data_IF_881238653210
#
_entry.id   IF_881238653210
#
_cell.length_a   1.000
_cell.length_b   1.000
_cell.length_c   1.000
_cell.angle_alpha   90.00
_cell.angle_beta   90.00
_cell.angle_gamma   90.00
#
_symmetry.space_group_name_H-M   'P 1'
#
loop_
_entity.id
_entity.type
_entity.pdbx_description
1 polymer ?
#
# COMPACT_ATOMS: atom_id res chain seq x y z
N UNK A 1 51.48 -32.82 46.41
CA UNK A 1 50.88 -32.14 47.08
C UNK A 1 49.56 -31.91 46.89
N UNK A 2 48.40 -32.11 48.35
CA UNK A 2 47.16 -32.00 48.38
C UNK A 2 46.27 -32.54 47.06
N UNK A 3 45.01 -34.08 47.59
CA UNK A 3 44.41 -34.62 47.15
C UNK A 3 43.15 -34.07 47.34
N UNK A 4 42.01 -33.80 46.87
CA UNK A 4 40.88 -34.22 47.71
C UNK A 4 39.34 -34.34 46.63
N UNK A 5 39.10 -35.50 46.75
CA UNK A 5 37.73 -36.24 46.29
C UNK A 5 36.39 -35.62 46.21
N UNK A 6 35.40 -36.08 45.56
CA UNK A 6 34.05 -35.83 45.99
C UNK A 6 33.25 -36.83 45.56
N UNK A 7 32.44 -37.66 46.68
CA UNK A 7 31.64 -38.86 46.63
C UNK A 7 30.21 -38.55 45.79
N UNK A 8 29.89 -40.22 45.14
CA UNK A 8 29.15 -40.15 44.26
C UNK A 8 27.79 -40.70 45.44
N UNK A 9 26.41 -39.71 45.54
CA UNK A 9 25.46 -40.47 45.71
C UNK A 9 24.47 -40.62 44.87
N UNK A 10 24.27 -41.75 44.93
CA UNK A 10 22.89 -42.65 44.54
C UNK A 10 21.79 -42.37 45.25
N UNK A 11 20.64 -41.64 44.38
CA UNK A 11 19.39 -41.41 45.03
C UNK A 11 18.36 -42.17 43.49
N UNK A 12 17.75 -43.62 44.24
CA UNK A 12 16.32 -44.39 43.34
C UNK A 12 14.88 -43.59 43.36
N UNK A 13 14.49 -43.02 42.39
CA UNK A 13 13.38 -42.63 42.46
C UNK A 13 12.32 -43.51 41.51
N UNK A 14 11.13 -44.25 42.03
CA UNK A 14 10.34 -45.27 41.62
C UNK A 14 9.23 -44.29 40.67
N UNK A 15 9.33 -44.76 38.95
CA UNK A 15 8.11 -44.44 38.48
C UNK A 15 7.48 -45.72 38.55
N UNK A 16 5.89 -44.95 39.36
CA UNK A 16 4.41 -45.58 39.07
C UNK A 16 4.01 -45.36 37.98
N UNK A 17 3.97 -46.43 36.62
CA UNK A 17 2.94 -46.54 35.86
C UNK A 17 1.78 -46.89 36.41
N UNK A 18 0.62 -46.72 35.29
CA UNK A 18 -0.46 -47.73 34.72
C UNK A 18 -1.26 -46.66 33.95
N UNK A 19 -2.10 -47.45 32.88
CA UNK A 19 -1.74 -47.17 31.55
C UNK A 19 -3.47 -47.25 30.97
N UNK A 20 -3.72 -46.91 29.95
CA UNK A 20 -5.05 -47.41 29.10
C UNK A 20 -4.45 -46.87 27.41
N UNK A 21 -3.96 -47.01 26.46
CA UNK A 21 -4.00 -48.69 25.81
C UNK A 21 -5.35 -48.87 25.26
N UNK A 22 -5.14 -48.43 23.64
CA UNK A 22 -5.66 -49.34 22.39
C UNK A 22 -5.29 -48.62 20.95
N UNK A 23 -4.78 -49.27 20.32
CA UNK A 23 -4.20 -50.77 19.88
C UNK A 23 -5.04 -50.64 18.51
N UNK A 24 -4.27 -50.50 17.49
CA UNK A 24 -3.68 -52.27 16.70
C UNK A 24 -2.73 -51.77 15.78
N UNK A 25 -2.38 -53.08 15.49
CA UNK A 25 -1.29 -53.42 14.42
C UNK A 25 -1.06 -53.28 13.04
N UNK A 26 -0.39 -53.90 12.43
CA UNK A 26 0.92 -53.78 11.68
C UNK A 26 1.49 -53.62 10.37
N UNK A 27 2.69 -53.00 9.70
CA UNK A 27 3.54 -53.74 9.18
C UNK A 27 5.19 -53.06 9.43
N UNK A 28 5.94 -53.79 9.40
CA UNK A 28 7.29 -53.38 8.63
C UNK A 28 7.88 -54.00 7.69
N UNK A 29 8.52 -52.84 6.96
CA UNK A 29 9.60 -52.81 5.93
C UNK A 29 10.39 -52.56 6.03
N UNK A 30 11.60 -53.24 5.87
CA UNK A 30 13.00 -52.99 6.27
C UNK A 30 14.00 -52.39 5.16
N UNK A 31 14.54 -50.97 5.22
CA UNK A 31 14.83 -50.94 4.10
C UNK A 31 16.17 -49.77 4.68
N UNK A 32 17.39 -50.52 5.01
CA UNK A 32 18.59 -49.34 5.67
C UNK A 32 19.06 -48.17 5.02
N UNK A 33 18.81 -47.16 5.46
CA UNK A 33 20.32 -45.79 4.98
C UNK A 33 20.95 -45.93 6.29
N UNK A 34 22.64 -45.62 6.40
CA UNK A 34 23.46 -44.86 7.26
C UNK A 34 22.97 -43.36 7.41
N UNK A 35 22.62 -43.27 8.40
CA UNK A 35 22.85 -42.08 9.51
C UNK A 35 24.39 -41.42 9.63
N UNK A 36 24.66 -40.22 9.05
CA UNK A 36 25.90 -39.46 9.29
C UNK A 36 25.60 -38.63 10.38
N UNK A 37 26.28 -39.23 11.74
CA UNK A 37 26.41 -38.44 12.88
C UNK A 37 26.88 -36.81 13.10
N UNK A 38 25.77 -35.65 12.95
CA UNK A 38 26.06 -34.39 12.94
C UNK A 38 25.20 -33.79 14.16
N UNK A 39 25.96 -33.67 15.21
CA UNK A 39 25.10 -33.38 16.29
C UNK A 39 24.42 -31.89 16.25
N UNK A 40 22.98 -32.35 16.66
CA UNK A 40 21.90 -31.30 17.35
C UNK A 40 22.18 -30.99 18.60
N UNK A 41 22.50 -29.67 18.93
CA UNK A 41 22.25 -28.61 20.19
C UNK A 41 21.18 -28.31 19.79
N UNK A 42 20.16 -28.66 20.82
CA UNK A 42 18.89 -28.22 20.91
C UNK A 42 19.04 -27.43 22.99
N UNK A 43 18.84 -26.45 22.80
CA UNK A 43 19.18 -25.66 23.88
C UNK A 43 17.28 -25.09 24.07
N UNK A 44 16.66 -26.03 25.08
CA UNK A 44 15.65 -25.57 25.53
C UNK A 44 15.60 -24.52 26.48
N UNK A 45 15.69 -22.87 26.21
CA UNK A 45 15.59 -21.84 27.31
C UNK A 45 13.53 -21.58 26.96
N UNK A 46 13.37 -21.45 28.22
CA UNK A 46 12.19 -20.93 28.72
C UNK A 46 12.52 -19.37 28.65
N UNK A 47 12.24 -18.37 28.24
CA UNK A 47 12.36 -17.16 28.22
C UNK A 47 11.05 -16.24 28.85
N UNK A 48 10.84 -16.12 30.06
CA UNK A 48 10.35 -15.24 30.89
C UNK A 48 11.12 -14.05 31.14
N UNK A 49 10.49 -12.78 30.34
CA UNK A 49 11.03 -11.53 30.04
C UNK A 49 10.32 -10.61 30.86
N UNK A 50 10.32 -10.69 31.71
CA UNK A 50 9.85 -9.87 32.94
C UNK A 50 10.63 -8.01 32.23
N UNK A 51 10.54 -7.18 32.40
CA UNK A 51 10.80 -5.86 32.54
C UNK A 51 11.63 -5.57 33.20
N UNK A 52 12.84 -5.21 32.69
CA UNK A 52 13.67 -4.28 33.69
C UNK A 52 14.03 -2.59 32.77
N UNK A 53 13.55 -1.88 34.11
CA UNK A 53 13.90 -0.21 34.26
C UNK A 53 15.54 -0.56 34.20
N UNK A 54 16.08 -0.07 33.64
CA UNK A 54 17.03 0.89 33.75
C UNK A 54 16.94 2.44 34.26
N UNK A 55 16.93 2.81 35.01
CA UNK A 55 17.41 4.11 35.52
C UNK A 55 19.07 4.85 35.17
N UNK A 56 18.30 6.36 34.36
CA UNK A 56 19.52 7.41 34.66
C UNK A 56 18.95 8.38 36.00
N UNK A 57 19.93 8.18 37.16
CA UNK A 57 20.03 9.46 38.00
C UNK A 57 20.32 10.66 37.35
N UNK A 58 19.57 11.51 37.48
CA UNK A 58 20.26 12.71 37.66
C UNK A 58 20.09 13.72 38.65
N UNK A 59 21.38 14.25 39.08
CA UNK A 59 21.19 14.75 40.30
C UNK A 59 20.25 15.82 40.00
N UNK A 60 19.59 16.72 40.89
CA UNK A 60 19.56 17.86 40.45
C UNK A 60 19.78 18.47 42.32
N UNK A 61 20.62 19.37 42.31
CA UNK A 61 21.18 20.16 43.56
C UNK A 61 20.19 21.10 43.77
N UNK A 62 18.85 21.03 44.75
CA UNK A 62 18.25 22.10 45.03
C UNK A 62 19.12 23.34 45.76
N UNK A 63 19.30 24.60 45.16
CA UNK A 63 19.29 25.55 46.30
C UNK A 63 18.55 27.18 46.10
N UNK A 64 17.94 26.97 47.16
CA UNK A 64 16.89 28.11 47.30
C UNK A 64 17.83 29.61 47.88
N UNK A 65 17.88 30.19 47.27
CA UNK A 65 17.77 31.87 48.31
C UNK A 65 17.44 32.91 47.56
N UNK A 66 17.21 33.70 48.34
CA UNK A 66 16.09 34.89 48.39
C UNK A 66 16.62 36.18 47.51
N UNK A 67 15.08 37.17 47.51
CA UNK A 67 15.05 38.01 46.85
C UNK A 67 15.62 39.24 47.08
N UNK A 68 16.22 40.14 46.31
CA UNK A 68 16.46 41.53 46.98
C UNK A 68 16.09 42.13 45.62
N UNK A 69 15.00 43.79 45.66
CA UNK A 69 14.25 43.79 45.28
C UNK A 69 15.85 45.27 44.70
N UNK A 70 15.87 46.08 43.16
CA UNK A 70 16.26 47.21 43.51
C UNK A 70 16.23 47.42 42.31
N UNK A 71 15.42 48.91 42.15
CA UNK A 71 14.41 49.72 41.20
C UNK A 71 15.45 50.48 40.38
N UNK A 72 15.30 50.64 39.24
CA UNK A 72 16.41 51.60 38.66
C UNK A 72 15.41 51.66 36.72
N UNK A 73 14.86 52.58 36.38
CA UNK A 73 14.84 52.61 35.13
C UNK A 73 15.42 54.33 35.26
N UNK A 74 16.12 54.14 33.79
CA UNK A 74 15.62 54.39 32.95
C UNK A 74 15.92 54.69 31.05
N UNK A 75 14.88 55.05 30.21
CA UNK A 75 15.33 55.36 28.69
C UNK A 75 15.32 53.81 27.74
N UNK A 76 13.77 54.21 27.36
CA UNK A 76 13.73 54.00 25.84
C UNK A 76 14.93 54.10 24.71
N UNK A 77 15.53 53.42 23.99
CA UNK A 77 15.70 53.73 22.52
C UNK A 77 15.07 52.86 21.48
N UNK A 78 14.85 53.44 20.63
CA UNK A 78 13.74 52.33 19.24
C UNK A 78 14.73 51.48 18.66
N UNK A 79 15.12 50.49 19.14
CA UNK A 79 15.83 49.73 18.28
C UNK A 79 14.81 48.69 17.34
N UNK A 80 15.23 48.95 15.74
CA UNK A 80 14.76 48.31 14.93
C UNK A 80 14.63 47.15 15.21
N UNK A 81 13.05 46.34 14.77
CA UNK A 81 12.59 45.18 14.75
C UNK A 81 13.32 44.59 13.74
N UNK A 82 14.82 44.22 13.53
CA UNK A 82 14.53 42.91 12.30
C UNK A 82 13.36 42.09 12.99
N UNK A 83 12.67 42.33 12.51
CA UNK A 83 11.52 40.90 11.89
C UNK A 83 12.06 40.22 10.68
N UNK A 84 12.96 39.63 11.01
CA UNK A 84 13.57 37.94 10.43
C UNK A 84 12.09 37.55 10.71
N UNK A 85 11.18 37.67 10.08
CA UNK A 85 9.93 37.05 9.72
C UNK A 85 10.66 36.02 8.79
N UNK A 86 11.35 34.82 9.48
CA UNK A 86 11.74 33.60 8.48
C UNK A 86 10.23 32.82 8.34
N UNK A 87 10.02 33.11 7.34
CA UNK A 87 9.10 32.19 6.89
C UNK A 87 9.02 31.23 7.12
N UNK A 88 8.80 29.97 8.02
CA UNK A 88 8.78 28.86 8.23
C UNK A 88 8.38 28.32 7.44
N UNK A 89 8.66 27.99 5.87
CA UNK A 89 7.63 27.06 5.37
C UNK A 89 6.97 25.92 5.69
N UNK A 90 5.22 26.16 5.98
CA UNK A 90 4.80 25.40 6.17
C UNK A 90 4.90 24.05 5.76
N UNK A 91 5.57 22.56 6.16
CA UNK A 91 5.59 21.57 5.24
C UNK A 91 4.12 20.75 5.25
N UNK A 92 3.87 21.31 4.37
CA UNK A 92 2.20 21.01 4.07
C UNK A 92 2.51 20.04 2.51
N UNK A 93 2.14 18.75 3.00
CA UNK A 93 2.77 17.78 2.36
C UNK A 93 1.40 16.96 1.83
N UNK A 94 1.13 16.37 1.00
CA UNK A 94 -0.15 15.86 0.00
C UNK A 94 -0.09 14.18 0.44
N UNK A 95 -1.13 14.14 0.55
CA UNK A 95 -1.78 12.32 0.61
C UNK A 95 -3.10 12.33 -0.22
N UNK A 96 -2.67 11.94 -1.52
CA UNK A 96 -3.28 11.42 -2.19
C UNK A 96 -4.18 9.75 -1.86
N UNK A 97 -5.30 9.68 -1.96
CA UNK A 97 -6.31 8.47 -2.25
C UNK A 97 -6.85 7.96 -3.14
N UNK A 98 -6.22 6.98 -4.25
CA UNK A 98 -7.45 6.66 -5.35
C UNK A 98 -8.21 5.01 -4.52
N UNK A 99 -9.32 5.13 -4.99
CA UNK A 99 -10.22 3.89 -5.31
C UNK A 99 -9.75 3.55 -6.56
N UNK A 100 -9.28 2.19 -6.88
CA UNK A 100 -8.72 1.15 -8.26
C UNK A 100 -10.34 1.38 -8.92
N UNK A 101 -9.84 1.77 -10.33
CA UNK A 101 -10.92 1.77 -11.49
C UNK A 101 -11.97 0.35 -11.30
N UNK A 102 -13.18 0.60 -11.89
CA UNK A 102 -13.87 -0.91 -12.57
C UNK A 102 -13.14 -2.03 -12.75
N UNK A 103 -13.66 -3.16 -12.03
CA UNK A 103 -12.69 -3.98 -11.96
C UNK A 103 -13.66 -5.52 -12.83
N UNK A 104 -13.25 -5.90 -13.45
CA UNK A 104 -14.26 -7.33 -14.15
C UNK A 104 -15.56 -7.58 -13.49
N UNK A 105 -15.07 -7.64 -12.26
CA UNK A 105 -16.16 -8.13 -11.20
C UNK A 105 -17.39 -7.08 -10.39
N UNK A 106 -16.77 -6.02 -10.87
CA UNK A 106 -17.96 -4.89 -10.38
C UNK A 106 -18.42 -5.13 -11.42
N UNK A 107 -18.13 -4.41 -12.86
CA UNK A 107 -19.33 -4.84 -14.34
C UNK A 107 -20.08 -5.90 -13.80
N UNK A 108 -19.49 -7.35 -13.80
CA UNK A 108 -20.51 -8.17 -13.58
C UNK A 108 -22.00 -7.93 -11.87
N UNK A 109 -21.54 -7.36 -11.56
CA UNK A 109 -21.73 -7.01 -9.71
C UNK A 109 -22.06 -8.12 -8.69
N UNK A 110 -20.64 -8.43 -9.55
CA UNK A 110 -20.25 -9.84 -8.36
C UNK A 110 -19.35 -8.61 -6.94
N UNK A 111 -19.73 -10.34 -5.78
CA UNK A 111 -19.06 -9.34 -4.38
C UNK A 111 -17.40 -10.12 -4.59
N UNK A 112 -16.63 -9.23 -4.68
CA UNK A 112 -15.07 -9.29 -5.04
C UNK A 112 -14.43 -9.35 -4.05
N UNK A 113 -13.98 -8.70 -2.81
CA UNK A 113 -13.15 -9.27 -1.89
C UNK A 113 -11.97 -9.26 -1.92
N UNK A 114 -11.07 -10.52 -1.57
CA UNK A 114 -9.57 -10.21 -1.91
C UNK A 114 -9.32 -10.93 -3.14
N UNK A 115 -10.64 -11.47 -3.76
CA UNK A 115 -10.02 -12.08 -5.29
C UNK A 115 -9.23 -11.10 -6.20
N UNK A 116 -8.19 -11.84 -6.57
CA UNK A 116 -7.37 -11.29 -7.37
C UNK A 116 -8.10 -10.72 -9.07
N UNK A 117 -8.72 -9.55 -9.29
CA UNK A 117 -9.50 -10.03 -10.64
C UNK A 117 -8.92 -8.26 -11.27
N UNK A 118 -8.37 -8.41 -12.61
CA UNK A 118 -7.84 -7.21 -13.15
C UNK A 118 -9.02 -5.92 -13.57
N UNK A 119 -8.41 -4.73 -14.20
CA UNK A 119 -9.23 -3.38 -14.13
C UNK A 119 -10.20 -4.04 -15.55
N UNK A 120 -11.04 -3.51 -15.93
CA UNK A 120 -11.96 -3.61 -17.26
C UNK A 120 -11.07 -2.39 -18.26
N UNK A 121 -11.70 -2.24 -19.41
CA UNK A 121 -10.69 -1.54 -20.05
C UNK A 121 -11.54 -0.04 -19.57
N UNK A 122 -12.74 -0.02 -19.23
CA UNK A 122 -13.12 1.70 -18.39
C UNK A 122 -12.17 1.62 -17.43
N UNK A 123 -12.10 0.55 -16.57
CA UNK A 123 -11.62 0.94 -15.12
C UNK A 123 -9.48 1.52 -15.60
N UNK A 124 -9.19 1.09 -16.99
CA UNK A 124 -7.84 1.77 -17.07
C UNK A 124 -8.04 2.88 -17.75
N UNK A 125 -9.13 3.35 -18.14
CA UNK A 125 -9.01 4.35 -18.45
C UNK A 125 -9.76 5.39 -17.25
N UNK A 126 -10.60 5.13 -16.08
CA UNK A 126 -10.75 5.96 -14.90
C UNK A 126 -9.08 5.69 -14.31
N UNK A 127 -8.02 4.93 -14.30
CA UNK A 127 -6.71 5.13 -13.66
C UNK A 127 -6.11 6.09 -14.09
N UNK A 128 -5.92 5.99 -15.48
CA UNK A 128 -5.42 7.51 -16.76
C UNK A 128 -5.78 9.03 -16.12
N UNK A 129 -7.32 8.66 -16.29
CA UNK A 129 -8.26 9.78 -15.81
C UNK A 129 -7.23 10.42 -14.44
N UNK A 130 -7.67 9.77 -13.27
CA UNK A 130 -7.27 10.12 -12.30
C UNK A 130 -5.70 10.57 -12.57
N UNK A 131 -4.85 9.70 -12.96
CA UNK A 131 -2.99 10.58 -13.99
C UNK A 131 -3.21 11.77 -13.59
N UNK A 132 -4.12 12.41 -14.56
CA UNK A 132 -4.23 13.55 -15.20
C UNK A 132 -4.43 14.68 -14.15
N UNK A 133 -5.82 14.51 -13.48
CA UNK A 133 -6.13 15.14 -11.94
C UNK A 133 -4.61 15.37 -10.69
N UNK A 134 -4.44 14.58 -10.84
CA UNK A 134 -2.93 14.52 -9.89
C UNK A 134 -1.74 14.99 -10.55
N UNK A 135 -1.92 14.96 -11.93
CA UNK A 135 -0.72 15.30 -12.81
C UNK A 135 0.38 16.15 -11.92
N UNK A 136 0.00 17.65 -11.18
CA UNK A 136 0.94 18.55 -10.94
C UNK A 136 1.32 18.30 -8.94
N UNK A 137 0.93 17.19 -8.60
CA UNK A 137 0.85 17.03 -6.99
C UNK A 137 2.27 16.28 -7.06
N UNK A 138 2.97 16.74 -6.09
CA UNK A 138 4.16 15.88 -6.12
C UNK A 138 4.00 14.25 -5.32
N UNK A 139 4.32 13.36 -5.70
CA UNK A 139 4.68 11.82 -5.49
C UNK A 139 5.77 11.58 -4.74
N UNK A 140 6.21 11.19 -3.77
CA UNK A 140 7.08 10.80 -3.59
C UNK A 140 7.58 9.20 -3.01
N UNK A 141 6.15 8.89 -2.60
CA UNK A 141 5.95 7.39 -2.20
C UNK A 141 4.49 7.05 -2.40
N UNK A 142 4.74 5.60 -3.09
CA UNK A 142 3.00 5.10 -3.57
C UNK A 142 2.61 4.19 -2.36
N UNK A 143 1.46 3.40 -1.83
CA UNK A 143 1.33 2.45 -1.19
C UNK A 143 -0.03 1.98 -2.20
N UNK A 144 0.09 0.49 -1.82
CA UNK A 144 -1.01 -0.19 -2.64
C UNK A 144 -1.61 -1.59 -2.25
N UNK A 145 -2.50 -2.00 -1.97
CA UNK A 145 -3.09 -3.27 -1.94
C UNK A 145 -2.62 -4.33 -2.67
N UNK A 146 -1.94 -5.33 -1.78
CA UNK A 146 -1.53 -6.73 -2.62
C UNK A 146 -1.84 -7.17 -3.94
N UNK A 147 -3.59 -6.55 -3.88
CA UNK A 147 -4.53 -6.87 -5.44
C UNK A 147 -4.03 -5.84 -6.61
N UNK A 148 -4.33 -6.72 -7.62
CA UNK A 148 -3.14 -6.26 -9.40
C UNK A 148 -4.23 -5.20 -9.63
N UNK A 149 -5.53 -5.23 -9.57
CA UNK A 149 -6.59 -3.66 -9.67
C UNK A 149 -5.87 -2.62 -9.39
N UNK A 150 -5.45 -2.74 -7.93
CA UNK A 150 -5.27 -1.31 -7.22
C UNK A 150 -3.56 -1.30 -7.68
N UNK A 151 -2.52 -1.68 -7.86
CA UNK A 151 -1.24 -1.69 -8.35
C UNK A 151 -1.47 -1.67 -9.94
N UNK A 152 -2.39 -1.64 -10.65
CA UNK A 152 -2.43 -1.29 -11.97
C UNK A 152 -3.19 -0.04 -12.10
N UNK A 153 -4.02 0.66 -10.88
CA UNK A 153 -4.38 1.92 -10.99
C UNK A 153 -3.20 2.80 -10.77
N UNK A 154 -2.54 2.71 -9.31
CA UNK A 154 -1.33 3.35 -8.98
C UNK A 154 -0.35 3.57 -10.41
N UNK A 155 0.25 2.31 -11.33
CA UNK A 155 1.12 2.49 -12.65
C UNK A 155 0.93 3.17 -13.40
N UNK A 156 -0.69 3.25 -14.10
CA UNK A 156 -1.59 3.65 -14.91
C UNK A 156 -1.61 5.22 -14.55
N UNK A 157 -1.93 5.60 -13.69
CA UNK A 157 -2.36 7.15 -12.79
C UNK A 157 -0.82 7.78 -13.42
N UNK A 158 0.35 7.15 -12.66
CA UNK A 158 1.97 7.45 -12.97
C UNK A 158 1.95 7.89 -14.16
N UNK A 159 2.02 6.80 -15.27
CA UNK A 159 2.12 7.42 -16.71
C UNK A 159 1.70 8.78 -17.05
N UNK A 160 0.70 9.41 -16.40
CA UNK A 160 0.09 10.74 -16.73
C UNK A 160 0.73 11.42 -15.74
N UNK A 161 1.71 11.56 -15.13
CA UNK A 161 2.24 12.69 -14.01
C UNK A 161 3.31 13.79 -14.66
N UNK A 162 3.03 14.88 -14.42
CA UNK A 162 4.22 15.32 -15.09
C UNK A 162 5.79 15.38 -14.82
N UNK A 163 6.35 14.90 -13.22
CA UNK A 163 7.28 14.71 -13.35
C UNK A 163 7.65 13.18 -13.85
N UNK A 164 7.68 12.63 -14.75
CA UNK A 164 7.94 11.46 -15.15
C UNK A 164 8.79 10.57 -14.58
N UNK A 165 8.86 10.15 -13.20
CA UNK A 165 9.36 9.81 -12.10
C UNK A 165 8.91 8.24 -12.33
N UNK A 166 9.48 7.14 -12.16
CA UNK A 166 8.69 5.86 -12.41
C UNK A 166 8.82 5.50 -11.25
N UNK A 167 7.25 4.45 -11.08
CA UNK A 167 7.18 4.27 -9.78
C UNK A 167 7.65 2.65 -9.72
N UNK A 168 8.23 2.05 -9.18
CA UNK A 168 9.19 0.36 -8.98
C UNK A 168 8.28 -0.28 -7.68
N UNK A 169 7.82 -1.06 -8.03
CA UNK A 169 7.40 -2.31 -6.79
C UNK A 169 8.23 -2.51 -6.29
N UNK A 170 8.45 -2.16 -5.01
CA UNK A 170 9.74 -3.02 -3.92
C UNK A 170 8.64 -4.31 -3.29
N UNK A 171 9.89 -5.06 -3.32
CA UNK A 171 9.49 -6.61 -2.90
C UNK A 171 9.87 -6.51 -0.98
N UNK A 172 9.29 -6.47 -0.25
CA UNK A 172 9.98 -6.52 1.31
C UNK A 172 9.61 -7.28 1.84
N UNK A 173 9.28 -9.12 1.19
CA UNK A 173 9.00 -9.66 2.08
C UNK A 173 9.79 -10.49 3.15
N UNK A 174 11.31 -10.40 2.35
CA UNK A 174 12.68 -10.81 2.81
C UNK A 174 13.86 -10.02 2.99
N UNK A 175 14.98 -10.19 3.44
CA UNK A 175 16.09 -9.71 3.58
C UNK A 175 16.42 -9.81 1.96
N UNK A 176 16.18 -10.73 1.87
CA UNK A 176 16.84 -11.50 0.79
C UNK A 176 15.68 -10.27 -0.89
N UNK A 177 14.89 -10.15 -0.61
CA UNK A 177 13.98 -9.41 -1.52
C UNK A 177 14.30 -7.88 -1.50
N UNK A 178 14.55 -6.89 -0.34
CA UNK A 178 15.15 -5.97 -0.05
C UNK A 178 16.41 -5.46 -0.77
N UNK A 179 17.63 -6.55 -0.29
CA UNK A 179 18.81 -6.78 -1.04
C UNK A 179 18.58 -6.62 -2.90
N UNK A 180 17.81 -7.05 -3.20
CA UNK A 180 17.79 -7.38 -4.68
C UNK A 180 16.60 -6.30 -5.37
N UNK A 181 15.85 -5.38 -4.74
CA UNK A 181 15.38 -4.26 -5.20
C UNK A 181 16.37 -3.36 -4.65
N UNK A 182 17.32 -3.18 -4.37
CA UNK A 182 18.38 -2.00 -4.24
C UNK A 182 18.48 -1.61 -5.70
N UNK A 183 18.56 -0.06 -5.90
CA UNK A 183 18.76 0.68 -7.04
C UNK A 183 20.39 1.38 -6.17
N UNK A 184 21.73 1.60 -7.14
CA UNK A 184 22.54 1.55 -6.65
C UNK A 184 23.13 2.86 -7.25
N UNK A 185 22.36 3.25 -8.41
CA UNK A 185 22.52 4.75 -9.16
C UNK A 185 21.61 5.93 -8.45
N UNK A 186 22.45 6.58 -8.00
CA UNK A 186 22.03 7.92 -7.55
C UNK A 186 20.45 8.77 -8.09
N UNK A 187 21.20 8.86 -9.70
CA UNK A 187 20.34 9.29 -10.52
C UNK A 187 18.96 8.52 -10.96
N UNK A 188 19.13 7.17 -10.92
CA UNK A 188 18.10 6.14 -11.19
C UNK A 188 16.89 6.26 -9.30
N UNK A 189 17.74 6.26 -8.59
CA UNK A 189 16.82 6.53 -7.16
C UNK A 189 15.98 8.25 -7.44
N UNK A 190 16.81 9.00 -7.93
CA UNK A 190 16.17 10.29 -8.13
C UNK A 190 14.97 10.11 -8.44
N UNK A 191 15.01 9.35 -9.90
CA UNK A 191 13.97 9.32 -10.99
C UNK A 191 12.79 8.09 -10.57
N UNK A 192 13.17 7.78 -9.53
CA UNK A 192 12.18 6.48 -8.87
C UNK A 192 11.73 6.44 -7.81
N UNK A 193 9.80 6.20 -7.91
CA UNK A 193 9.06 6.39 -7.06
C UNK A 193 8.81 4.92 -5.90
N UNK A 194 9.28 4.73 -4.83
CA UNK A 194 8.76 3.17 -4.52
C UNK A 194 7.37 2.91 -4.13
N UNK A 195 7.19 1.95 -4.73
CA UNK A 195 5.76 1.33 -4.77
C UNK A 195 5.78 0.54 -3.30
N UNK A 196 5.10 0.25 -2.59
CA UNK A 196 4.88 -1.09 -1.65
C UNK A 196 3.56 -1.34 -1.37
N UNK A 197 3.38 -2.98 -1.56
CA UNK A 197 2.20 -3.22 -2.15
C UNK A 197 1.96 -3.76 -0.49
N UNK A 198 0.93 -3.94 0.02
CA UNK A 198 0.28 -4.12 1.30
C UNK A 198 -0.77 -4.80 1.47
N UNK A 199 -1.00 -6.17 1.96
CA UNK A 199 -1.67 -6.91 2.02
C UNK A 199 -3.17 -6.18 3.25
N UNK A 200 -3.04 -5.73 4.43
CA UNK A 200 -3.75 -4.91 5.46
C UNK A 200 -4.61 -3.61 4.33
N UNK A 201 -3.81 -3.20 3.10
CA UNK A 201 -4.76 -2.36 2.19
C UNK A 201 -5.40 -2.67 1.36
N UNK A 202 -6.02 -4.26 1.37
CA UNK A 202 -6.66 -5.16 0.74
C UNK A 202 -7.65 -5.12 1.12
N UNK A 203 -8.78 -4.78 0.09
CA UNK A 203 -10.30 -4.87 -0.38
C UNK A 203 -11.19 -5.62 1.13
N UNK A 204 -12.00 -5.32 2.05
CA UNK A 204 -12.72 -5.92 2.81
C UNK A 204 -13.13 -7.25 2.15
N UNK A 205 -12.71 -8.24 3.40
CA UNK A 205 -12.84 -10.12 2.88
C UNK A 205 -14.40 -10.05 2.68
N UNK A 206 -15.14 -10.41 1.48
CA UNK A 206 -16.23 -10.82 1.64
C UNK A 206 -17.15 -12.42 2.02
N UNK A 207 -15.73 -12.99 2.59
CA UNK A 207 -16.23 -14.78 2.81
C UNK A 207 -16.47 -15.30 1.60
N UNK A 208 -17.71 -16.17 2.27
CA UNK A 208 -18.35 -17.04 1.57
C UNK A 208 -19.28 -15.92 0.24
N UNK A 209 -19.42 -15.17 0.43
CA UNK A 209 -20.33 -14.20 -0.36
C UNK A 209 -19.41 -13.96 -1.73
N UNK A 210 -17.90 -14.09 -1.91
CA UNK A 210 -17.04 -14.14 -3.23
C UNK A 210 -17.11 -15.04 -4.40
N UNK A 211 -17.64 -13.50 -5.33
CA UNK A 211 -18.13 -14.66 -6.30
C UNK A 211 -19.53 -14.37 -6.82
N UNK A 212 -20.71 -14.45 -5.90
CA UNK A 212 -21.53 -14.20 -6.31
C UNK A 212 -22.24 -12.53 -6.58
N UNK A 213 -23.55 -12.73 -7.30
CA UNK A 213 -24.10 -11.80 -7.75
C UNK A 213 -24.77 -11.17 -6.51
N UNK A 214 -24.75 -9.85 -6.74
CA UNK A 214 -25.59 -9.25 -5.61
C UNK A 214 -26.69 -9.32 -5.22
N UNK A 215 -27.45 -9.41 -6.41
CA UNK A 215 -29.18 -9.25 -6.98
C UNK A 215 -29.29 -10.76 -6.16
N UNK A 216 -28.73 -11.40 -7.06
CA UNK A 216 -29.02 -12.84 -7.05
C UNK A 216 -29.03 -13.84 -5.25
N UNK A 217 -28.09 -13.13 -4.68
CA UNK A 217 -27.71 -12.81 -3.12
C UNK A 217 -28.48 -12.46 -2.38
N UNK A 218 -29.02 -11.20 -2.25
CA UNK A 218 -30.11 -10.53 -2.19
C UNK A 218 -31.59 -11.17 -2.18
N UNK A 219 -31.86 -11.65 -3.72
CA UNK A 219 -33.17 -12.58 -3.61
C UNK A 219 -32.70 -13.99 -2.96
N UNK A 220 -31.71 -14.62 -2.67
CA UNK A 220 -31.58 -15.67 -2.24
C UNK A 220 -31.79 -15.01 -0.43
N UNK A 221 -31.00 -14.82 0.05
CA UNK A 221 -31.04 -14.29 1.54
C UNK A 221 -31.65 -13.12 1.80
N UNK A 222 -32.58 -11.95 1.09
CA UNK A 222 -33.43 -11.26 1.50
C UNK A 222 -32.37 -9.75 1.60
N UNK A 223 -32.93 -8.83 0.92
CA UNK A 223 -32.40 -7.34 0.65
C UNK A 223 -31.77 -7.07 2.19
N UNK A 224 -32.58 -6.87 3.07
CA UNK A 224 -31.73 -6.22 4.40
C UNK A 224 -30.30 -7.28 5.07
N UNK A 225 -30.91 -8.53 5.04
CA UNK A 225 -29.43 -9.20 5.19
C UNK A 225 -28.33 -8.94 4.59
N UNK A 226 -28.64 -9.25 3.15
CA UNK A 226 -27.25 -8.58 2.12
C UNK A 226 -27.17 -7.08 2.61
N UNK A 227 -27.76 -6.15 2.75
CA UNK A 227 -27.43 -4.74 3.14
C UNK A 227 -27.05 -4.99 4.25
N UNK A 228 -27.33 -5.61 5.43
CA UNK A 228 -26.32 -5.47 6.60
C UNK A 228 -25.03 -6.01 6.57
N UNK A 229 -24.68 -6.94 6.11
CA UNK A 229 -23.62 -7.80 4.99
C UNK A 229 -22.77 -6.68 4.68
N UNK A 230 -23.24 -6.01 3.72
CA UNK A 230 -22.79 -5.14 2.68
C UNK A 230 -22.19 -3.49 3.79
N UNK A 231 -22.94 -3.25 4.30
CA UNK A 231 -23.14 -1.84 4.79
C UNK A 231 -23.12 -1.79 6.81
N UNK A 232 -23.07 -3.08 6.90
CA UNK A 232 -22.58 -2.70 8.36
C UNK A 232 -21.46 -2.17 8.66
N UNK A 233 -21.09 -1.86 9.94
CA UNK A 233 -19.78 -1.51 10.67
C UNK A 233 -19.23 -3.06 10.95
N UNK A 234 -20.15 -3.33 12.28
CA UNK A 234 -19.35 -4.65 13.23
C UNK A 234 -20.28 -5.81 12.33
N UNK A 235 -20.91 -6.36 11.37
CA UNK A 235 -21.44 -7.49 10.94
C UNK A 235 -21.04 -7.59 9.66
N UNK A 236 -19.98 -8.77 9.74
CA UNK A 236 -19.26 -9.32 8.69
C UNK A 236 -20.26 -10.18 8.04
N UNK A 237 -20.01 -10.34 6.74
CA UNK A 237 -20.60 -11.63 6.34
C UNK A 237 -20.46 -12.67 6.44
N UNK A 238 -21.05 -13.93 6.33
CA UNK A 238 -20.35 -15.40 6.77
C UNK A 238 -18.78 -15.80 5.99
N UNK A 239 -18.00 -16.34 7.07
CA UNK A 239 -16.41 -16.11 7.06
C UNK A 239 -15.69 -15.12 6.33
N UNK A 240 -16.22 -14.10 6.73
CA UNK A 240 -15.57 -13.14 6.19
C UNK A 240 -15.23 -11.71 7.07
N UNK A 241 -14.66 -10.51 6.62
CA UNK A 241 -14.62 -9.21 7.92
C UNK A 241 -15.85 -8.30 7.34
N UNK A 242 -15.59 -7.44 8.77
CA UNK A 242 -16.77 -6.46 8.83
C UNK A 242 -16.00 -5.40 8.74
N UNK A 243 -16.91 -4.30 8.30
CA UNK A 243 -15.61 -2.87 8.37
C UNK A 243 -14.68 -2.55 8.97
N UNK A 244 -15.05 -3.09 10.48
CA UNK A 244 -14.29 -2.61 11.63
C UNK A 244 -12.80 -3.48 11.49
N UNK A 245 -13.05 -4.98 11.41
CA UNK A 245 -11.87 -5.67 10.95
C UNK A 245 -11.11 -5.11 10.59
N UNK A 246 -11.79 -5.01 9.03
CA UNK A 246 -10.55 -4.17 7.83
C UNK A 246 -10.24 -2.72 8.18
N UNK A 247 -11.07 -2.00 9.10
CA UNK A 247 -10.47 -0.85 9.52
C UNK A 247 -9.42 -0.94 10.74
N UNK A 248 -9.16 -1.62 11.53
CA UNK A 248 -8.61 -2.15 12.20
C UNK A 248 -6.61 -2.39 11.62
N UNK A 249 -6.71 -3.44 10.66
CA UNK A 249 -5.52 -3.64 9.78
C UNK A 249 -5.16 -2.40 9.01
N UNK A 250 -6.31 -1.86 8.50
CA UNK A 250 -6.07 -0.84 7.62
C UNK A 250 -5.64 0.79 8.09
N UNK A 251 -6.19 0.99 9.32
CA UNK A 251 -5.75 1.92 10.14
C UNK A 251 -4.28 1.89 10.76
N UNK A 252 -4.14 1.01 11.29
CA UNK A 252 -2.99 0.13 11.97
C UNK A 252 -1.61 0.60 10.68
N UNK A 253 -1.87 -0.42 9.82
CA UNK A 253 -0.53 0.19 8.88
C UNK A 253 -0.52 1.83 8.12
N UNK A 254 -1.51 2.23 8.30
CA UNK A 254 -1.52 3.78 8.25
C UNK A 254 -0.96 4.39 8.86
N UNK A 255 -0.67 4.05 10.18
CA UNK A 255 -0.25 4.94 11.69
C UNK A 255 1.02 4.53 11.83
N UNK A 256 1.45 3.07 11.51
CA UNK A 256 2.40 2.46 11.54
C UNK A 256 3.64 2.99 10.07
N UNK A 257 3.24 2.74 8.81
CA UNK A 257 3.74 2.94 7.80
C UNK A 257 3.98 4.47 6.98
N UNK A 258 2.59 4.58 6.92
CA UNK A 258 1.87 5.45 5.84
C UNK A 258 2.32 6.83 6.89
N UNK A 259 1.76 7.48 8.12
CA UNK A 259 1.86 8.82 8.51
C UNK A 259 3.53 9.24 9.16
N UNK A 260 4.38 8.03 9.16
CA UNK A 260 5.39 8.36 9.57
C UNK A 260 6.64 9.18 8.39
N UNK A 261 5.95 8.26 7.41
CA UNK A 261 6.64 9.27 5.77
C UNK A 261 5.97 10.57 5.69
N UNK A 262 4.67 11.10 5.53
CA UNK A 262 4.07 12.20 5.93
C UNK A 262 4.83 13.23 6.72
N UNK A 263 5.01 12.78 7.74
CA UNK A 263 5.94 13.49 8.95
C UNK A 263 6.93 13.71 8.76
N UNK A 264 7.84 12.82 7.96
CA UNK A 264 9.08 12.89 7.45
C UNK A 264 9.16 14.08 5.90
N UNK A 265 7.97 14.46 5.65
CA UNK A 265 7.66 15.57 4.73
C UNK A 265 7.31 14.63 3.47
N UNK A 266 7.27 13.33 3.08
CA UNK A 266 7.09 12.93 2.07
C UNK A 266 5.77 13.21 1.54
N UNK A 267 5.38 13.18 0.30
CA UNK A 267 3.91 13.40 -0.39
C UNK A 267 3.50 12.10 -1.05
N UNK A 268 2.69 11.39 -0.13
CA UNK A 268 2.42 9.90 -0.66
C UNK A 268 0.53 9.78 -1.57
N UNK A 269 1.28 8.86 -2.53
CA UNK A 269 -0.13 8.18 -2.85
C UNK A 269 -0.20 6.73 -2.44
N UNK A 270 -1.64 6.51 -2.03
CA UNK A 270 -2.95 5.29 -1.63
C UNK A 270 -3.45 5.03 -2.90
N UNK A 271 -2.97 4.27 -3.44
CA UNK A 271 -4.32 3.21 -3.91
C UNK A 271 -5.02 2.25 -3.89
N UNK A 272 -5.84 1.61 -3.47
CA UNK A 272 -6.40 1.30 -2.81
C UNK A 272 -8.21 0.82 -3.33
N UNK A 273 -8.94 0.42 -2.06
CA UNK A 273 -10.41 -0.12 -2.52
C UNK A 273 -11.12 0.86 -1.41
N UNK A 274 -12.80 0.59 -2.08
CA UNK A 274 -13.78 1.10 -1.42
C UNK A 274 -13.41 0.77 -0.16
N UNK A 275 -13.72 -0.11 0.43
CA UNK A 275 -13.86 -0.70 2.23
C UNK A 275 -11.97 -0.37 2.84
N UNK A 276 -11.31 -0.34 2.76
CA UNK A 276 -9.72 -0.10 2.95
C UNK A 276 -9.84 1.69 3.22
N UNK A 277 -9.83 2.43 2.09
CA UNK A 277 -9.60 3.84 1.49
C UNK A 277 -10.54 4.63 3.08
N UNK A 278 -12.52 3.67 2.89
CA UNK A 278 -13.60 4.37 3.52
C UNK A 278 -13.09 3.96 5.02
N UNK A 279 -12.49 3.11 5.83
CA UNK A 279 -12.07 2.87 6.83
C UNK A 279 -10.32 3.94 7.33
N UNK A 280 -9.88 4.15 6.52
CA UNK A 280 -8.57 5.15 6.35
C UNK A 280 -9.63 7.16 6.60
N UNK A 281 -10.47 7.31 5.16
CA UNK A 281 -10.94 8.18 5.85
C UNK A 281 -11.58 8.47 7.20
N UNK A 282 -11.97 7.22 7.50
CA UNK A 282 -13.00 7.67 8.92
C UNK A 282 -12.35 8.24 9.63
N UNK A 283 -10.88 7.01 10.39
CA UNK A 283 -10.27 7.68 10.72
C UNK A 283 -8.90 9.20 10.88
N UNK A 284 -8.93 9.69 9.33
CA UNK A 284 -8.80 10.71 8.68
C UNK A 284 -9.20 11.77 9.43
N UNK A 285 -10.82 11.96 9.20
CA UNK A 285 -11.86 12.91 9.29
C UNK A 285 -12.62 12.93 10.53
N UNK A 286 -12.29 11.61 11.44
CA UNK A 286 -13.11 11.25 12.82
C UNK A 286 -14.53 10.96 12.25
N UNK A 287 -15.18 10.24 11.73
CA UNK A 287 -15.99 10.17 11.73
C UNK A 287 -16.76 8.57 12.26
N UNK A 288 -17.82 9.15 13.09
CA UNK A 288 -18.59 7.87 13.37
C UNK A 288 -18.86 6.63 12.55
N UNK A 289 -19.32 5.54 12.88
CA UNK A 289 -19.70 4.01 12.15
C UNK A 289 -20.55 4.82 11.80
N UNK A 290 -21.75 5.50 11.78
CA UNK A 290 -22.87 5.70 10.67
C UNK A 290 -22.73 6.49 9.64
N UNK A 291 -21.27 7.57 9.88
CA UNK A 291 -21.15 7.86 8.46
C UNK A 291 -20.31 7.72 7.42
N UNK A 292 -19.73 6.72 8.09
CA UNK A 292 -19.08 5.67 7.19
C UNK A 292 -19.27 4.98 6.68
N UNK A 293 -20.58 4.77 6.73
CA UNK A 293 -21.36 3.62 6.04
C UNK A 293 -22.15 4.21 4.80
N UNK A 294 -22.32 5.98 4.81
CA UNK A 294 -23.01 6.51 4.14
C UNK A 294 -22.07 7.06 3.01
N UNK A 295 -20.58 7.29 3.35
CA UNK A 295 -19.65 6.95 2.39
C UNK A 295 -19.46 6.69 1.53
N UNK A 296 -19.42 7.20 0.53
CA UNK A 296 -19.37 6.40 -0.99
C UNK A 296 -18.27 7.24 -2.00
N UNK A 297 -17.05 6.00 -2.61
CA UNK A 297 -16.31 6.57 -3.18
C UNK A 297 -16.68 6.07 -4.29
N UNK A 298 -15.72 6.80 -5.43
CA UNK A 298 -16.05 6.38 -6.76
C UNK A 298 -14.88 5.78 -7.22
N UNK A 299 -15.09 4.98 -8.20
CA UNK A 299 -13.76 4.47 -9.06
C UNK A 299 -12.78 5.24 -10.06
N UNK A 300 -11.84 5.68 -9.12
CA UNK A 300 -10.80 6.35 -10.19
C UNK A 300 -10.84 7.91 -9.61
N UNK A 301 -11.77 8.24 -8.79
CA UNK A 301 -11.71 9.68 -8.54
C UNK A 301 -10.76 9.98 -7.03
N UNK A 302 -9.76 10.32 -7.69
CA UNK A 302 -8.73 10.89 -6.83
C UNK A 302 -8.95 11.60 -5.45
N UNK A 303 -8.81 11.64 -3.91
CA UNK A 303 -9.39 12.25 -2.92
C UNK A 303 -7.92 13.25 -2.53
N UNK A 304 -7.41 14.61 -2.51
CA UNK A 304 -6.46 14.68 -2.08
C UNK A 304 -6.69 15.66 -0.62
N UNK A 305 -5.94 15.35 0.43
CA UNK A 305 -5.57 15.98 1.62
C UNK A 305 -4.39 16.56 1.89
N UNK A 306 -4.31 17.64 2.59
CA UNK A 306 -2.97 18.57 2.88
C UNK A 306 -2.79 17.87 4.52
N UNK A 307 -1.73 17.15 4.41
CA UNK A 307 -1.17 17.42 6.16
C UNK A 307 -0.31 18.33 6.57
N UNK A 308 -0.60 18.92 7.44
CA UNK A 308 0.26 20.09 7.99
C UNK A 308 -0.39 19.89 9.71
N UNK A 309 1.05 19.92 10.04
CA UNK A 309 1.42 20.19 11.51
C UNK A 309 0.43 18.94 12.33
N UNK A 310 0.36 17.37 11.81
CA UNK A 310 -0.18 16.60 12.58
C UNK A 310 -1.47 16.55 11.86
N UNK A 311 -2.56 17.59 11.21
CA UNK A 311 -3.59 16.91 10.74
C UNK A 311 -3.76 17.20 9.64
N UNK A 312 -5.27 16.77 9.41
CA UNK A 312 -5.36 16.40 7.58
C UNK A 312 -6.40 17.43 7.29
N UNK A 313 -6.34 17.81 6.04
CA UNK A 313 -6.77 18.84 5.97
C UNK A 313 -7.98 17.85 4.50
N UNK A 314 -9.08 17.78 4.17
CA UNK A 314 -9.33 17.67 3.09
C UNK A 314 -10.16 18.14 2.04
N UNK A 315 -9.53 18.14 0.81
CA UNK A 315 -9.33 19.11 -0.52
C UNK A 315 -10.39 18.56 -1.46
N UNK A 316 -10.70 17.55 -1.34
CA UNK A 316 -11.82 16.82 -2.61
C UNK A 316 -10.79 15.76 -3.44
N UNK A 317 -11.51 15.87 -4.66
CA UNK A 317 -10.76 15.41 -5.98
C UNK A 317 -10.51 16.89 -6.49
N UNK A 318 -9.08 17.05 -6.87
CA UNK A 318 -7.96 17.70 -7.66
C UNK A 318 -9.47 17.77 -8.69
N UNK A 319 -9.62 18.96 -9.20
CA UNK A 319 -9.35 19.78 -10.50
C UNK A 319 -8.63 19.12 -11.92
N UNK A 320 -9.21 18.15 -12.97
CA UNK A 320 -8.98 18.11 -14.05
C UNK A 320 -8.32 19.32 -14.93
N UNK A 321 -7.05 19.11 -15.33
CA UNK A 321 -6.34 20.10 -16.11
C UNK A 321 -7.38 20.47 -16.99
N UNK A 322 -7.71 22.46 -17.07
CA UNK A 322 -9.15 22.45 -17.86
C UNK A 322 -8.25 22.44 -19.64
N UNK A 323 -7.68 22.45 -19.73
CA UNK A 323 -6.70 22.46 -21.25
C UNK A 323 -6.63 21.23 -22.08
N UNK A 324 -6.91 21.13 -23.22
CA UNK A 324 -6.29 20.22 -24.34
C UNK A 324 -5.14 20.24 -23.88
N UNK A 325 -3.96 19.08 -23.52
CA UNK A 325 -2.28 18.99 -24.56
C UNK A 325 -2.76 19.55 -25.89
N UNK A 326 -2.24 20.35 -26.20
CA UNK A 326 -2.02 21.28 -27.26
C UNK A 326 -0.39 20.52 -27.48
N UNK A 327 -0.40 19.77 -27.74
CA UNK A 327 1.10 19.14 -28.12
C UNK A 327 1.68 19.95 -29.41
N UNK A 328 2.17 21.07 -29.22
CA UNK A 328 2.94 21.23 -29.68
C UNK A 328 4.05 21.06 -30.19
N UNK A 329 4.55 20.17 -30.11
CA UNK A 329 5.60 19.57 -30.96
C UNK A 329 5.71 20.03 -32.63
N UNK A 330 6.44 20.98 -32.85
CA UNK A 330 7.48 21.52 -33.97
C UNK A 330 7.46 22.88 -33.55
N UNK A 331 8.60 23.37 -32.93
CA UNK A 331 9.86 24.14 -34.40
C UNK A 331 10.72 23.53 -34.32
N UNK A 332 10.73 22.56 -35.55
CA UNK A 332 10.90 23.77 -37.17
C UNK A 332 9.78 23.37 -37.94
N UNK A 333 9.18 23.80 -38.58
CA UNK A 333 9.21 23.96 -40.06
C UNK A 333 7.68 24.54 -40.75
N UNK A 334 8.01 26.08 -40.56
CA UNK A 334 7.63 26.80 -41.12
C UNK A 334 7.83 27.34 -42.39
N UNK A 335 7.44 26.22 -43.67
CA UNK A 335 7.55 27.22 -44.97
C UNK A 335 6.85 25.40 -45.76
N UNK A 336 6.03 25.96 -46.69
CA UNK A 336 5.93 25.44 -47.21
C UNK A 336 4.06 24.46 -46.71
N UNK A 337 3.19 24.97 -46.48
CA UNK A 337 1.33 25.06 -46.27
C UNK A 337 1.05 26.43 -47.14
N UNK A 338 1.23 26.48 -48.40
CA UNK A 338 0.50 27.52 -49.15
C UNK A 338 0.57 27.33 -50.57
N UNK A 339 0.89 26.57 -51.05
CA UNK A 339 0.97 25.64 -52.61
C UNK A 339 0.38 24.56 -53.35
N UNK A 340 -0.23 24.36 -52.49
CA UNK A 340 -1.13 22.71 -53.31
C UNK A 340 -2.47 22.73 -52.62
N UNK A 341 -3.20 23.79 -52.92
CA UNK A 341 -4.61 23.60 -53.10
C UNK A 341 -5.63 24.33 -53.86
N UNK A 342 -5.15 24.25 -55.08
CA UNK A 342 -5.93 24.87 -56.38
C UNK A 342 -5.55 24.20 -57.70
N UNK A 343 -5.91 22.83 -57.72
CA UNK A 343 -6.28 22.39 -59.39
C UNK A 343 -6.60 21.08 -59.47
N UNK A 344 -7.76 20.57 -59.93
CA UNK A 344 -8.04 20.00 -61.08
C UNK A 344 -8.66 18.19 -60.35
N UNK A 345 -10.37 18.45 -60.57
CA UNK A 345 -10.74 17.30 -60.71
C UNK A 345 -10.33 16.06 -61.60
N UNK A 346 -10.71 15.22 -61.78
CA UNK A 346 -10.94 13.68 -62.85
C UNK A 346 -9.45 12.69 -63.27
N UNK A 347 -9.61 11.54 -62.59
CA UNK A 347 -9.74 10.75 -63.22
C UNK A 347 -9.98 9.15 -62.69
N UNK A 348 -10.76 8.22 -62.88
CA UNK A 348 -11.21 7.16 -63.12
C UNK A 348 -9.60 5.69 -63.07
N UNK A 349 -9.63 4.88 -62.47
CA UNK A 349 -9.33 3.54 -63.32
C UNK A 349 -8.98 2.66 -62.22
N UNK A 350 -9.80 1.25 -61.99
CA UNK A 350 -9.56 0.33 -61.33
C UNK A 350 -7.88 -0.77 -61.75
N UNK A 351 -7.39 -1.26 -60.51
CA UNK A 351 -7.01 -2.66 -61.32
C UNK A 351 -6.76 -3.19 -59.75
N UNK A 352 -7.38 -4.79 -59.55
CA UNK A 352 -6.78 -5.64 -58.74
C UNK A 352 -6.01 -6.48 -58.58
N UNK A 353 -5.22 -6.65 -57.27
CA UNK A 353 -4.48 -7.74 -57.78
C UNK A 353 -4.00 -7.95 -56.17
N UNK A 354 -4.32 -9.30 -55.21
CA UNK A 354 -2.93 -10.47 -54.74
C UNK A 354 -2.02 -9.80 -53.99
N UNK A 355 -1.43 -10.10 -52.55
CA UNK A 355 -1.92 -10.87 -51.55
C UNK A 355 -0.96 -11.05 -50.31
N UNK A 356 -0.95 -12.03 -49.26
CA UNK A 356 -0.29 -11.57 -48.14
C UNK A 356 0.95 -12.72 -47.45
N UNK A 357 1.86 -11.63 -46.81
CA UNK A 357 3.07 -12.70 -46.51
C UNK A 357 3.41 -11.72 -45.34
N UNK A 358 3.81 -12.87 -44.16
CA UNK A 358 3.72 -14.03 -43.82
C UNK A 358 3.78 -13.78 -42.26
N UNK A 359 2.83 -14.89 -41.11
CA UNK A 359 3.46 -15.03 -39.71
C UNK A 359 4.59 -15.82 -39.94
N UNK A 360 5.42 -16.19 -39.06
CA UNK A 360 6.15 -17.32 -38.97
C UNK A 360 6.32 -16.47 -36.64
N UNK A 361 6.31 -17.56 -35.87
CA UNK A 361 6.69 -17.62 -34.68
C UNK A 361 6.15 -19.15 -34.21
N UNK A 362 7.02 -20.32 -33.79
CA UNK A 362 6.74 -21.48 -33.23
C UNK A 362 5.87 -22.85 -33.97
N UNK A 363 6.92 -23.96 -34.13
CA UNK A 363 6.57 -25.06 -33.36
C UNK A 363 7.93 -25.55 -34.19
N UNK A 364 8.42 -26.64 -33.19
CA UNK A 364 8.78 -28.39 -33.32
C UNK A 364 10.49 -27.87 -33.07
N UNK A 365 10.63 -29.06 -31.55
CA UNK A 365 11.33 -29.39 -31.11
C UNK A 365 11.67 -31.13 -32.03
N UNK A 366 12.87 -31.30 -32.86
CA UNK A 366 13.76 -32.64 -32.16
C UNK A 366 14.70 -32.82 -33.67
N UNK A 367 15.84 -33.07 -33.05
CA UNK A 367 16.78 -34.20 -33.33
C UNK A 367 16.98 -34.70 -34.39
N UNK A 368 18.42 -35.21 -34.44
CA UNK A 368 19.42 -36.15 -35.44
C UNK A 368 20.23 -35.98 -36.36
N UNK A 369 21.52 -35.90 -36.12
CA UNK A 369 22.18 -35.99 -36.97
C UNK A 369 23.11 -35.16 -38.24
#
# INVERSE_FOLDING_TARGET
>A
MAASAFHQAIGTLQCHEYPKSSGFHHELGDSSLRLISKSFKVEVGLSTRGYYLSGQRNLGVVQASATQTSVFEPVLSPSKSNTSDSQKKSNEVALILIRHGESLWNEKNLFTGCVDVPLTKKGVEEAIEAGKRISNIPVDMIYTSALIRAQMTAMLAMTQHRRRKVPIIIHNESEQAMKWSQIFSEDTKKQSIPVIAAWQLNERMYGELQGLNKQETADRYGKEQVHEWRRSYDIPPPNGESLEMCAERAVAYFNDQIEPQLLSGKNVMIAAHGNSLRSIIMYLDKLTSQEVISLELSTGIPMLYIFKEGKFIRRGSPVAPTEAGVYAYTRVCNFYWLLFNGYARKHLYLVHSYSPFYELWTNGVTQLQ
#
